data_IF_642149201853
#
_entry.id   IF_642149201853
#
_cell.length_a   1.000
_cell.length_b   1.000
_cell.length_c   1.000
_cell.angle_alpha   90.00
_cell.angle_beta   90.00
_cell.angle_gamma   90.00
#
_symmetry.space_group_name_H-M   'P 1'
#
loop_
_entity.id
_entity.type
_entity.pdbx_description
1 polymer ?
#
# COMPACT_ATOMS: atom_id res chain seq x y z
N UNK A 1 -2.47 3.46 20.97
CA UNK A 1 -3.98 3.39 20.25
C UNK A 1 -4.29 2.10 20.45
N UNK A 2 -5.69 2.33 20.90
CA UNK A 2 -6.59 1.00 21.54
C UNK A 2 -6.86 -0.07 20.60
N UNK A 3 -6.69 -0.87 20.65
CA UNK A 3 -6.53 -2.27 19.65
C UNK A 3 -8.50 -2.76 19.22
N UNK A 4 -9.29 -2.14 20.51
CA UNK A 4 -10.74 -2.69 20.75
C UNK A 4 -11.85 -2.62 19.67
N UNK A 5 -11.37 -1.73 18.49
CA UNK A 5 -12.54 -1.18 17.85
C UNK A 5 -11.93 -2.18 16.53
N UNK A 6 -10.72 -2.55 15.94
CA UNK A 6 -10.75 -3.80 14.94
C UNK A 6 -11.65 -4.56 14.26
N UNK A 7 -12.70 -4.94 15.03
CA UNK A 7 -13.84 -5.48 15.04
C UNK A 7 -14.72 -5.13 14.69
N UNK A 8 -15.06 -4.44 13.45
CA UNK A 8 -15.91 -4.87 12.45
C UNK A 8 -16.74 -5.40 11.72
N UNK A 9 -17.54 -5.83 11.90
CA UNK A 9 -18.07 -7.08 10.95
C UNK A 9 -17.71 -6.87 9.90
N UNK A 10 -16.49 -8.19 9.06
CA UNK A 10 -16.38 -8.59 7.45
C UNK A 10 -17.52 -7.93 7.21
N UNK A 11 -17.19 -7.23 5.67
CA UNK A 11 -18.62 -6.60 4.95
C UNK A 11 -18.65 -7.36 3.80
N UNK A 12 -18.44 -9.04 4.26
CA UNK A 12 -18.20 -10.13 3.24
C UNK A 12 -16.94 -10.00 2.02
N UNK A 13 -16.65 -8.95 2.41
CA UNK A 13 -15.07 -8.75 1.87
C UNK A 13 -14.07 -9.66 2.81
N UNK A 14 -13.53 -10.75 2.82
CA UNK A 14 -12.84 -11.79 3.27
C UNK A 14 -11.23 -10.94 2.97
N UNK A 15 -10.82 -9.83 3.28
CA UNK A 15 -9.65 -9.00 3.16
C UNK A 15 -9.37 -9.22 4.93
N UNK A 16 -8.99 -9.94 5.31
CA UNK A 16 -8.32 -10.15 6.89
C UNK A 16 -7.31 -9.41 6.95
N UNK A 17 -7.42 -8.28 7.89
CA UNK A 17 -6.54 -7.07 8.47
C UNK A 17 -5.08 -7.68 8.92
N UNK A 18 -4.94 -8.73 9.14
CA UNK A 18 -3.54 -9.31 8.80
C UNK A 18 -2.59 -9.48 7.66
N UNK A 19 -4.00 -9.99 6.58
CA UNK A 19 -3.23 -10.00 4.99
C UNK A 19 -3.02 -8.74 4.54
N UNK A 20 -4.12 -7.74 4.91
CA UNK A 20 -3.98 -6.44 4.03
C UNK A 20 -2.66 -5.25 4.70
N UNK A 21 -2.00 -5.89 6.25
CA UNK A 21 -0.99 -5.32 6.65
C UNK A 21 0.37 -6.12 6.10
N UNK A 22 0.15 -7.49 6.25
CA UNK A 22 1.16 -8.33 5.08
C UNK A 22 1.72 -7.47 4.11
N UNK A 23 0.10 -6.93 3.33
CA UNK A 23 0.69 -6.48 1.82
C UNK A 23 1.35 -5.42 1.75
N UNK A 24 0.95 -4.38 2.77
CA UNK A 24 0.99 -2.64 2.91
C UNK A 24 2.84 -2.98 3.34
N UNK A 25 2.97 -3.55 3.82
CA UNK A 25 4.47 -3.97 5.35
C UNK A 25 5.33 -4.56 3.74
N UNK A 26 5.32 -5.60 2.82
CA UNK A 26 5.53 -6.46 1.88
C UNK A 26 6.37 -5.23 0.83
N UNK A 27 4.99 -4.34 0.08
CA UNK A 27 5.06 -3.20 -0.70
C UNK A 27 6.41 -2.45 -0.73
N UNK A 28 6.25 -1.84 1.04
CA UNK A 28 6.77 -0.76 1.92
C UNK A 28 8.19 -1.41 2.01
N UNK A 29 8.58 -2.87 2.44
CA UNK A 29 9.93 -3.27 2.57
C UNK A 29 10.37 -3.37 1.00
N UNK A 30 9.74 -3.45 -0.12
CA UNK A 30 10.05 -3.95 -1.39
C UNK A 30 10.84 -2.06 -1.75
N UNK A 31 9.72 -0.95 -1.55
CA UNK A 31 9.94 0.03 -2.16
C UNK A 31 11.39 0.76 -1.33
N UNK A 32 11.76 0.17 -0.12
CA UNK A 32 12.52 0.50 0.79
C UNK A 32 13.94 -0.06 0.65
N UNK A 33 14.01 -1.17 -0.10
CA UNK A 33 15.25 -2.28 0.11
C UNK A 33 16.03 -1.77 -1.07
N UNK A 34 15.64 -0.36 -1.93
CA UNK A 34 16.82 -0.10 -2.75
C UNK A 34 16.54 1.66 -3.36
N UNK A 35 17.21 2.34 -3.16
CA UNK A 35 16.99 3.68 -3.19
C UNK A 35 16.53 3.87 -5.13
N UNK A 36 16.71 3.22 -5.77
CA UNK A 36 16.20 3.42 -7.18
C UNK A 36 14.98 2.99 -7.27
N UNK A 37 14.42 1.77 -6.36
CA UNK A 37 12.51 1.39 -5.82
C UNK A 37 12.19 2.54 -5.27
N UNK A 38 12.67 3.34 -4.42
CA UNK A 38 12.63 3.63 -3.63
C UNK A 38 11.64 5.32 -5.27
N UNK A 39 12.54 5.64 -5.73
CA UNK A 39 12.72 7.30 -6.14
C UNK A 39 11.86 6.83 -7.93
N UNK A 40 11.79 5.04 -8.24
CA UNK A 40 10.41 4.56 -9.27
C UNK A 40 9.26 4.79 -8.25
N UNK A 41 8.87 4.75 -7.19
CA UNK A 41 7.79 4.74 -6.13
C UNK A 41 7.25 6.41 -6.43
N UNK A 42 8.55 7.58 -6.21
CA UNK A 42 8.36 8.30 -5.93
C UNK A 42 7.68 8.99 -6.90
N UNK A 43 8.29 8.60 -8.23
CA UNK A 43 8.02 9.40 -9.45
C UNK A 43 6.19 9.24 -9.64
N UNK A 44 6.01 7.58 -9.46
CA UNK A 44 4.64 7.19 -9.10
C UNK A 44 3.62 7.76 -8.87
N UNK A 45 3.97 8.56 -7.28
CA UNK A 45 3.40 9.79 -6.55
C UNK A 45 2.98 10.81 -6.83
N UNK A 46 4.30 11.18 -7.81
CA UNK A 46 3.75 12.64 -8.24
C UNK A 46 2.85 12.61 -9.75
N UNK A 47 3.28 11.31 -10.21
CA UNK A 47 2.22 11.65 -10.89
C UNK A 47 0.86 10.90 -11.05
N UNK A 48 0.72 10.14 -9.95
CA UNK A 48 -0.78 9.55 -9.78
C UNK A 48 -1.51 10.24 -8.94
N UNK A 49 -0.72 11.48 -7.80
CA UNK A 49 -1.09 11.48 -6.49
C UNK A 49 -0.51 13.02 -6.14
N UNK A 50 -0.35 13.85 -6.39
CA UNK A 50 0.89 14.74 -6.42
C UNK A 50 0.73 15.74 -5.31
N UNK A 51 -0.65 16.03 -5.23
CA UNK A 51 -1.35 16.57 -3.35
C UNK A 51 -0.68 15.54 -2.57
N UNK A 52 0.27 14.63 -2.74
CA UNK A 52 0.32 14.02 -1.57
C UNK A 52 2.22 14.11 -1.50
N UNK A 53 2.67 14.45 -2.47
CA UNK A 53 4.17 15.02 -2.26
C UNK A 53 4.72 14.78 -1.07
N UNK A 54 4.08 16.35 -0.08
CA UNK A 54 4.81 15.84 1.06
C UNK A 54 4.50 14.59 2.12
N UNK A 55 3.56 14.27 2.23
CA UNK A 55 3.43 12.72 2.70
C UNK A 55 4.11 11.95 2.30
N UNK A 56 4.43 11.55 1.00
CA UNK A 56 4.86 10.57 0.64
C UNK A 56 6.59 9.97 0.69
N UNK A 57 7.11 11.23 1.19
CA UNK A 57 8.49 11.24 1.26
C UNK A 57 9.57 9.92 2.54
N UNK A 58 8.28 10.09 3.43
CA UNK A 58 8.83 9.03 4.84
C UNK A 58 8.30 7.90 5.01
N UNK A 59 8.43 6.97 3.38
CA UNK A 59 8.39 5.83 3.75
C UNK A 59 8.75 4.48 4.73
N UNK A 60 9.76 4.99 5.26
CA UNK A 60 10.17 4.02 6.61
C UNK A 60 9.16 3.96 7.69
N UNK A 61 8.08 4.25 7.46
CA UNK A 61 6.87 4.49 8.64
C UNK A 61 5.55 4.54 7.59
N UNK A 62 5.35 3.94 6.20
CA UNK A 62 3.84 3.66 5.53
C UNK A 62 3.23 3.27 6.62
N UNK A 63 2.36 3.71 7.17
CA UNK A 63 1.68 3.17 8.06
C UNK A 63 0.13 2.93 7.40
N UNK A 64 -0.92 2.34 8.23
CA UNK A 64 -1.96 2.16 7.20
C UNK A 64 -2.97 3.24 6.66
N UNK A 65 -2.78 4.45 7.64
CA UNK A 65 -3.20 6.01 7.35
C UNK A 65 -2.62 6.18 5.80
N UNK A 66 -1.30 6.49 5.89
CA UNK A 66 -0.83 6.47 4.77
C UNK A 66 -0.89 5.51 3.34
N UNK A 67 -0.86 4.05 3.36
CA UNK A 67 -0.86 3.89 2.84
C UNK A 67 -2.72 3.70 2.18
N UNK A 68 -3.42 3.92 2.72
CA UNK A 68 -4.94 4.41 2.70
C UNK A 68 -4.67 5.62 1.28
N UNK A 69 -4.19 6.79 2.45
CA UNK A 69 -3.73 8.25 1.49
C UNK A 69 -3.39 7.58 -0.08
N UNK A 70 -2.03 6.32 -0.24
CA UNK A 70 -1.57 6.49 -1.09
C UNK A 70 -1.87 5.00 -2.08
N UNK A 71 -3.39 5.25 -1.30
CA UNK A 71 -4.21 3.55 -2.74
C UNK A 71 -3.48 3.89 -4.08
N UNK A 72 -4.27 5.18 -4.86
CA UNK A 72 -3.61 4.92 -6.14
C UNK A 72 -2.53 4.74 -6.90
N UNK A 73 -1.51 5.43 -5.64
CA UNK A 73 -0.16 5.11 -6.11
C UNK A 73 0.48 4.08 -5.94
N UNK A 74 -0.14 3.10 -5.09
CA UNK A 74 0.11 2.26 -5.17
C UNK A 74 -0.51 1.14 -5.93
N UNK A 75 -1.79 1.21 -6.06
CA UNK A 75 -2.24 0.23 -7.30
C UNK A 75 -1.59 0.76 -8.65
N UNK A 76 -1.20 1.44 -8.75
CA UNK A 76 -0.67 2.21 -10.34
C UNK A 76 0.84 1.41 -9.96
N UNK A 77 1.30 1.13 -8.94
CA UNK A 77 2.83 1.01 -9.06
C UNK A 77 2.59 -0.62 -9.12
N UNK A 78 1.63 -1.45 -8.43
CA UNK A 78 1.97 -2.76 -8.18
C UNK A 78 0.94 -3.22 -9.88
N UNK A 79 0.13 -2.84 -10.73
CA UNK A 79 -0.23 -3.34 -12.02
C UNK A 79 1.16 -2.96 -12.95
N UNK A 80 1.83 -1.88 -12.71
CA UNK A 80 2.85 -1.83 -13.70
C UNK A 80 4.28 -2.79 -13.44
N UNK A 81 4.64 -3.05 -11.82
CA UNK A 81 5.74 -3.58 -11.13
C UNK A 81 4.95 -5.06 -11.20
N UNK A 82 5.49 -6.26 -12.24
CA UNK A 82 5.46 -7.41 -11.90
C UNK A 82 5.34 -8.43 -10.35
N UNK A 83 7.19 -7.66 -10.07
CA UNK A 83 7.28 -8.14 -8.94
C UNK A 83 6.63 -7.84 -7.64
N UNK A 84 6.17 -6.83 -7.96
CA UNK A 84 5.09 -6.08 -6.76
C UNK A 84 3.74 -7.05 -6.80
N UNK A 85 3.35 -6.90 -7.55
CA UNK A 85 1.91 -7.65 -7.91
C UNK A 85 1.19 -8.12 -6.73
N UNK A 86 2.15 -9.18 -6.35
CA UNK A 86 1.91 -10.05 -5.29
C UNK A 86 1.56 -9.14 -3.75
N UNK A 87 1.52 -7.74 -3.88
CA UNK A 87 1.07 -7.05 -3.17
C UNK A 87 0.53 -6.28 -3.09
N UNK A 88 -0.59 -6.18 -4.07
CA UNK A 88 -1.48 -5.51 -5.05
C UNK A 88 -2.95 -5.70 -3.35
N UNK A 89 -3.64 -5.16 -3.44
CA UNK A 89 -4.80 -4.94 -2.34
C UNK A 89 -5.85 -5.59 -3.50
N UNK A 90 -5.86 -6.93 -3.69
CA UNK A 90 -7.16 -7.46 -4.87
C UNK A 90 -8.21 -7.76 -3.79
N UNK A 91 -9.53 -7.13 -3.94
CA UNK A 91 -10.42 -8.15 -3.57
C UNK A 91 -10.41 -9.72 -3.89
N UNK A 92 -10.19 -10.47 -2.76
CA UNK A 92 -9.77 -11.57 -2.95
C UNK A 92 -12.08 -12.51 -3.14
N UNK A 93 -12.16 -12.25 -3.90
CA UNK A 93 -13.71 -12.24 -5.01
C UNK A 93 -13.45 -12.97 -6.17
N UNK A 94 -13.50 -13.52 -7.20
CA UNK A 94 -13.56 -14.01 -7.94
C UNK A 94 -13.08 -16.12 -8.03
N UNK A 95 -13.79 -16.54 -7.17
CA UNK A 95 -14.36 -18.02 -7.27
C UNK A 95 -15.14 -18.40 -6.74
#
# INVERSE_FOLDING_TARGET
MLISNLTSSPDGLSLNLKTILKQIHGLRTYVCFSPQRSEQFKAVVDFAQPNLHEISYNFTFLNIDQAIDLHQSCDHFCNENAEVFKFKLTDSKAM
#
